data_IF_823430239241
#
_entry.id   IF_823430239241
#
_cell.length_a   1.000
_cell.length_b   1.000
_cell.length_c   1.000
_cell.angle_alpha   90.00
_cell.angle_beta   90.00
_cell.angle_gamma   90.00
#
_symmetry.space_group_name_H-M   'P 1'
#
loop_
_entity.id
_entity.type
_entity.pdbx_description
1 polymer ?
#
# COMPACT_ATOMS: atom_id res chain seq x y z
N UNK A 1 8.52 3.14 35.52
CA UNK A 1 8.70 2.24 34.41
C UNK A 1 9.02 2.90 33.27
N UNK A 2 8.37 4.21 33.17
CA UNK A 2 8.65 5.03 31.83
C UNK A 2 9.94 5.58 32.13
N UNK A 3 10.18 6.30 33.29
CA UNK A 3 12.14 6.91 33.34
C UNK A 3 13.22 5.99 32.76
N UNK A 4 12.82 4.23 32.75
CA UNK A 4 13.80 3.52 32.12
C UNK A 4 13.77 3.36 30.72
N UNK A 5 12.30 3.30 30.41
CA UNK A 5 12.49 3.58 28.85
C UNK A 5 13.13 4.77 27.62
N UNK A 6 13.22 5.95 28.80
CA UNK A 6 13.86 6.62 27.75
C UNK A 6 15.52 6.70 28.19
N UNK A 7 16.05 6.52 29.44
CA UNK A 7 17.30 6.01 29.34
C UNK A 7 17.80 5.20 28.59
N UNK A 8 17.77 3.89 28.01
CA UNK A 8 18.13 3.44 27.32
C UNK A 8 18.16 3.27 25.96
N UNK A 9 16.81 4.15 25.87
CA UNK A 9 16.81 5.18 24.29
C UNK A 9 17.89 6.06 24.21
N UNK A 10 18.25 6.61 25.12
CA UNK A 10 18.86 7.81 25.01
C UNK A 10 20.35 7.19 24.86
N UNK A 11 21.12 6.14 25.74
CA UNK A 11 21.74 5.49 25.91
C UNK A 11 22.38 4.82 24.11
N UNK A 12 21.16 4.05 23.63
CA UNK A 12 21.27 3.79 21.89
C UNK A 12 21.75 4.81 21.17
N UNK A 13 20.96 6.61 21.43
CA UNK A 13 21.23 7.39 20.19
C UNK A 13 22.64 7.65 20.22
N UNK A 14 22.97 7.88 21.69
CA UNK A 14 24.12 8.84 22.02
C UNK A 14 25.38 7.69 21.22
N UNK A 15 25.00 6.30 21.85
CA UNK A 15 25.84 5.08 20.80
C UNK A 15 25.98 5.17 19.45
N UNK A 16 25.11 5.79 18.91
CA UNK A 16 24.61 5.80 17.31
C UNK A 16 25.58 7.24 17.15
N UNK A 17 25.45 8.25 17.74
CA UNK A 17 26.14 9.42 17.75
C UNK A 17 27.47 9.21 17.26
N UNK A 18 27.72 8.46 18.42
CA UNK A 18 29.35 8.38 18.38
C UNK A 18 30.37 7.44 17.25
N UNK A 19 29.00 6.62 17.36
CA UNK A 19 29.27 6.02 15.81
C UNK A 19 29.28 6.57 14.64
N UNK A 20 28.66 7.39 14.44
CA UNK A 20 28.39 8.23 13.15
C UNK A 20 29.69 9.39 13.15
N UNK A 21 29.99 9.51 14.38
CA UNK A 21 30.92 10.91 14.22
C UNK A 21 32.52 10.18 14.02
N UNK A 22 32.96 8.97 14.23
CA UNK A 22 34.05 8.08 14.05
C UNK A 22 34.04 7.74 12.96
N UNK A 23 32.84 7.33 12.09
CA UNK A 23 32.62 7.08 10.91
C UNK A 23 32.97 8.22 9.84
N UNK A 24 32.55 9.27 10.00
CA UNK A 24 32.91 10.46 9.57
C UNK A 24 34.42 10.93 9.61
N UNK A 25 34.84 11.00 9.88
CA UNK A 25 36.02 10.65 10.46
C UNK A 25 37.15 9.90 9.80
N UNK A 26 36.59 8.66 9.47
CA UNK A 26 37.77 7.95 9.07
C UNK A 26 37.12 7.63 7.41
N UNK A 27 36.21 8.02 7.11
CA UNK A 27 35.79 8.31 6.01
C UNK A 27 36.38 9.43 5.23
N UNK A 28 36.53 10.62 6.23
CA UNK A 28 37.55 11.74 5.43
C UNK A 28 39.20 11.07 5.24
N UNK A 29 40.09 10.25 6.30
CA UNK A 29 41.56 9.67 5.78
C UNK A 29 41.59 8.76 5.11
N UNK A 30 40.00 7.54 5.02
CA UNK A 30 40.20 6.87 4.01
C UNK A 30 39.52 6.62 3.00
N UNK A 31 39.08 8.37 2.67
CA UNK A 31 38.15 8.39 1.54
C UNK A 31 37.76 7.13 -0.06
N UNK A 32 38.86 6.85 -0.54
CA UNK A 32 39.16 5.84 -1.92
C UNK A 32 38.42 4.41 -0.91
N UNK A 33 38.42 4.15 0.36
CA UNK A 33 37.45 2.79 0.82
C UNK A 33 36.67 2.87 1.55
N UNK A 34 35.63 3.71 1.11
CA UNK A 34 34.43 4.27 1.84
C UNK A 34 33.73 4.74 0.11
N UNK A 35 34.56 4.98 -0.87
CA UNK A 35 33.91 5.39 -2.04
C UNK A 35 33.92 4.06 -2.96
N UNK A 36 34.40 3.05 -2.74
CA UNK A 36 34.89 1.71 -3.41
C UNK A 36 33.56 0.75 -2.31
N UNK A 37 32.81 1.06 -1.28
CA UNK A 37 32.32 0.01 -0.45
C UNK A 37 31.05 -0.17 -1.53
N UNK A 38 30.42 -1.02 -1.36
CA UNK A 38 28.71 -1.62 -1.51
C UNK A 38 28.01 -1.05 0.08
N UNK A 39 26.71 -1.50 -0.22
CA UNK A 39 25.62 -1.26 0.93
C UNK A 39 25.97 -2.52 1.76
N UNK A 40 26.05 -3.90 1.74
CA UNK A 40 26.30 -5.26 2.18
C UNK A 40 27.82 -4.86 2.98
N UNK A 41 28.75 -4.15 2.43
CA UNK A 41 29.79 -4.27 2.37
C UNK A 41 30.12 -2.84 3.91
N UNK A 42 29.00 -2.06 3.57
CA UNK A 42 29.16 -0.43 4.54
C UNK A 42 28.29 -0.99 5.79
N UNK A 43 27.43 -1.99 5.67
CA UNK A 43 26.87 -2.36 7.05
C UNK A 43 27.79 -3.11 7.71
N UNK A 44 28.64 -4.31 7.12
CA UNK A 44 29.52 -4.14 8.40
C UNK A 44 30.64 -3.44 8.90
N UNK A 45 30.76 -2.63 7.74
CA UNK A 45 31.32 -0.93 8.59
C UNK A 45 30.94 -0.93 10.12
N UNK A 46 29.56 -0.55 9.56
CA UNK A 46 28.83 -0.08 10.90
C UNK A 46 28.60 -0.93 11.81
N UNK A 47 28.21 -1.79 11.48
CA UNK A 47 27.96 -2.77 12.46
C UNK A 47 29.53 -3.11 13.53
N UNK A 48 30.54 -2.80 12.97
CA UNK A 48 31.43 -3.07 13.68
C UNK A 48 32.32 -1.47 14.68
N UNK A 49 31.56 -0.48 13.93
CA UNK A 49 31.56 0.87 14.72
C UNK A 49 30.76 0.91 15.73
N UNK A 50 29.63 0.12 15.42
CA UNK A 50 28.65 0.44 16.39
C UNK A 50 28.72 -0.53 18.10
N UNK A 51 29.59 -2.02 17.22
CA UNK A 51 30.02 -2.85 18.07
C UNK A 51 31.18 -2.30 18.96
N UNK A 52 32.10 -1.65 18.40
CA UNK A 52 33.17 -1.32 19.24
C UNK A 52 32.69 -0.01 20.43
N UNK A 53 32.06 0.86 20.07
CA UNK A 53 31.97 2.01 20.76
C UNK A 53 30.76 1.52 21.40
N UNK A 54 30.19 0.02 21.83
CA UNK A 54 28.98 0.02 22.92
C UNK A 54 29.84 -0.58 23.91
N UNK A 55 31.35 -0.65 23.75
CA UNK A 55 31.87 -1.07 25.36
C UNK A 55 31.64 0.20 26.23
N UNK A 56 31.54 -0.58 27.42
CA UNK A 56 31.37 -0.10 28.47
C UNK A 56 30.09 0.64 28.62
N UNK A 57 29.28 -0.36 27.82
CA UNK A 57 27.63 0.66 27.81
C UNK A 57 26.44 -0.50 27.60
N UNK A 58 25.23 -0.20 28.07
CA UNK A 58 24.76 -1.30 28.32
C UNK A 58 24.22 -2.35 27.45
N UNK A 59 24.76 -1.80 26.18
CA UNK A 59 24.89 -3.08 25.02
C UNK A 59 25.88 -3.72 24.97
N UNK A 60 27.13 -3.56 25.50
CA UNK A 60 28.29 -4.55 25.11
C UNK A 60 28.28 -6.06 25.15
N UNK A 61 28.78 -6.16 23.93
CA UNK A 61 28.41 -7.64 23.88
C UNK A 61 26.94 -8.07 23.42
N UNK A 62 26.18 -7.35 22.91
CA UNK A 62 25.00 -7.71 22.73
C UNK A 62 24.72 -6.75 21.45
N UNK A 63 25.22 -6.17 20.42
CA UNK A 63 24.95 -5.96 19.34
C UNK A 63 25.74 -6.83 18.22
N UNK A 64 24.33 -7.14 16.88
CA UNK A 64 23.86 -8.41 16.10
C UNK A 64 24.35 -7.88 15.26
N UNK A 65 24.60 -7.85 13.99
CA UNK A 65 24.63 -7.77 12.52
C UNK A 65 23.56 -9.56 12.11
N UNK A 66 22.32 -8.63 11.80
CA UNK A 66 21.27 -9.61 11.67
C UNK A 66 21.70 -9.86 9.40
N UNK A 67 21.07 -11.32 9.24
CA UNK A 67 21.57 -11.50 8.09
C UNK A 67 20.15 -12.34 7.72
N UNK A 68 20.22 -12.58 6.64
CA UNK A 68 18.80 -13.60 5.60
C UNK A 68 17.49 -12.56 5.31
N UNK A 69 17.63 -11.59 4.87
CA UNK A 69 16.72 -10.29 4.30
C UNK A 69 15.66 -9.97 5.75
N UNK A 70 16.44 -10.03 6.89
CA UNK A 70 15.59 -9.40 7.77
C UNK A 70 15.67 -7.92 8.29
N UNK A 71 14.52 -7.31 8.73
CA UNK A 71 14.91 -5.99 9.27
C UNK A 71 14.71 -5.69 10.92
N UNK A 72 15.59 -4.71 11.31
CA UNK A 72 16.59 -4.04 10.66
C UNK A 72 17.30 -4.93 10.76
N UNK A 73 18.85 -4.56 9.80
CA UNK A 73 20.21 -5.20 9.53
C UNK A 73 20.76 -5.33 10.81
N UNK A 74 21.15 -4.48 11.95
CA UNK A 74 21.79 -4.14 13.03
C UNK A 74 20.94 -4.39 14.34
N UNK A 75 21.23 -4.74 15.53
CA UNK A 75 20.37 -5.00 16.45
C UNK A 75 20.96 -4.64 17.61
N UNK A 76 20.59 -3.55 18.64
CA UNK A 76 21.45 -3.81 19.51
C UNK A 76 20.77 -3.95 20.91
N UNK A 77 20.26 -5.26 21.94
CA UNK A 77 19.86 -6.03 22.67
C UNK A 77 20.12 -5.03 24.21
N UNK A 78 18.71 -4.72 24.71
CA UNK A 78 19.08 -4.52 26.28
C UNK A 78 18.72 -5.58 27.27
N UNK A 79 17.68 -6.24 26.48
CA UNK A 79 17.26 -7.86 26.68
C UNK A 79 16.41 -8.90 26.19
N UNK A 80 15.80 -9.73 26.18
CA UNK A 80 15.18 -10.74 25.51
C UNK A 80 14.21 -10.02 25.11
N UNK A 81 13.13 -9.49 25.90
CA UNK A 81 12.16 -8.28 25.60
C UNK A 81 12.36 -7.16 24.87
N UNK A 82 13.46 -6.56 24.78
CA UNK A 82 13.61 -5.41 24.37
C UNK A 82 15.18 -5.19 23.43
N UNK A 83 14.77 -4.34 22.19
CA UNK A 83 16.13 -4.38 21.31
C UNK A 83 15.76 -2.94 20.65
N UNK A 84 16.77 -2.07 20.68
CA UNK A 84 16.86 -1.18 19.60
C UNK A 84 17.59 -1.93 17.87
N UNK A 85 17.03 -1.33 16.87
CA UNK A 85 17.24 -1.48 15.56
C UNK A 85 18.33 -0.25 14.80
N UNK A 86 19.03 -0.69 13.94
CA UNK A 86 19.85 0.45 13.04
C UNK A 86 19.89 -0.08 11.56
N UNK A 87 18.73 0.38 10.93
CA UNK A 87 18.59 0.09 9.44
C UNK A 87 20.15 0.60 8.38
N UNK A 88 20.31 0.05 7.84
CA UNK A 88 21.84 1.27 7.07
C UNK A 88 21.14 1.21 6.03
N UNK A 89 21.78 2.27 5.22
CA UNK A 89 21.31 2.45 3.59
C UNK A 89 22.92 3.15 2.80
N UNK A 90 22.55 3.07 1.80
CA UNK A 90 24.15 4.18 1.14
C UNK A 90 23.27 4.14 0.05
N UNK A 91 23.89 4.62 -1.01
CA UNK A 91 24.32 5.91 -2.06
C UNK A 91 25.18 6.07 -2.87
N UNK A 92 25.48 5.74 -4.03
CA UNK A 92 26.70 6.82 -4.92
C UNK A 92 26.16 7.58 -5.75
N UNK A 93 25.37 8.11 -5.23
CA UNK A 93 24.35 9.50 -6.20
C UNK A 93 24.75 10.44 -4.80
N UNK A 94 25.16 11.84 -5.12
CA UNK A 94 24.65 13.05 -4.00
C UNK A 94 23.25 13.22 -3.78
N UNK A 95 22.76 11.89 -3.58
CA UNK A 95 21.05 12.16 -3.13
C UNK A 95 20.81 11.56 -1.57
N UNK A 96 19.35 12.07 -0.70
CA UNK A 96 19.07 11.57 0.56
C UNK A 96 18.42 10.68 0.19
N UNK A 97 17.34 10.16 -1.06
CA UNK A 97 16.63 9.59 -0.95
C UNK A 97 16.57 8.25 -1.73
N UNK A 98 15.71 7.58 -0.88
CA UNK A 98 15.80 5.92 -1.49
C UNK A 98 14.73 5.12 -0.97
N UNK A 99 14.34 3.99 -1.45
CA UNK A 99 13.30 3.16 -1.00
C UNK A 99 14.00 2.46 0.42
N UNK A 100 12.60 2.05 1.39
CA UNK A 100 12.49 1.33 2.66
C UNK A 100 12.42 0.23 2.29
N UNK A 101 12.29 -0.13 3.72
CA UNK A 101 11.29 -2.05 3.65
C UNK A 101 10.08 -1.90 3.37
N UNK A 102 9.23 -2.58 3.05
CA UNK A 102 8.35 -2.95 2.76
C UNK A 102 7.01 -2.57 3.44
N UNK A 103 5.87 -2.44 3.26
CA UNK A 103 5.29 -2.15 4.46
C UNK A 103 4.76 -3.24 5.24
N UNK A 104 4.78 -4.31 5.14
CA UNK A 104 4.12 -5.41 5.84
C UNK A 104 5.30 -5.63 6.60
N UNK A 105 6.24 -5.14 6.28
CA UNK A 105 7.45 -5.68 7.57
C UNK A 105 7.71 -7.10 7.83
N UNK A 106 7.06 -7.92 6.95
CA UNK A 106 6.91 -9.79 7.28
C UNK A 106 8.62 -10.15 7.94
N UNK A 107 9.31 -9.81 7.38
CA UNK A 107 10.83 -9.91 7.80
C UNK A 107 11.37 -9.44 9.40
N UNK A 108 10.81 -8.64 9.70
CA UNK A 108 10.75 -7.76 11.11
C UNK A 108 11.69 -8.60 12.22
N UNK A 109 12.64 -8.11 13.06
CA UNK A 109 13.43 -8.87 14.02
C UNK A 109 12.37 -8.55 15.62
N UNK A 110 11.78 -9.25 16.23
CA UNK A 110 11.11 -9.03 16.93
C UNK A 110 11.48 -8.76 18.17
N UNK A 111 10.39 -7.99 19.18
CA UNK A 111 10.87 -7.13 20.35
C UNK A 111 11.69 -5.45 19.87
N UNK A 112 11.52 -5.38 19.05
CA UNK A 112 12.66 -3.86 18.48
C UNK A 112 11.56 -2.45 18.68
N UNK A 113 12.11 -1.77 19.49
CA UNK A 113 11.25 -0.65 20.27
C UNK A 113 11.49 0.49 18.96
N UNK A 114 12.56 0.82 18.70
CA UNK A 114 13.07 1.90 18.08
C UNK A 114 13.52 1.63 16.93
N UNK A 115 13.94 2.13 16.00
CA UNK A 115 15.02 1.77 14.30
C UNK A 115 15.25 3.28 13.78
N UNK A 116 16.80 3.23 14.34
CA UNK A 116 17.21 3.99 13.26
C UNK A 116 17.96 4.02 11.71
N UNK A 117 17.64 4.97 10.98
CA UNK A 117 18.73 4.73 9.74
C UNK A 117 19.53 5.83 9.67
N UNK A 118 20.43 4.79 9.39
CA UNK A 118 22.46 5.18 9.03
C UNK A 118 21.98 5.20 7.69
N UNK A 119 21.91 6.58 7.30
CA UNK A 119 22.24 6.79 5.35
C UNK A 119 23.69 7.14 5.03
N UNK A 120 24.44 6.29 4.50
CA UNK A 120 25.66 7.41 3.81
C UNK A 120 25.71 7.22 2.44
N UNK A 121 26.14 8.30 2.30
CA UNK A 121 26.39 9.08 0.69
C UNK A 121 27.64 8.89 0.59
N UNK A 122 27.60 7.93 0.03
CA UNK A 122 29.27 7.17 -0.29
C UNK A 122 29.91 7.71 -1.94
N UNK A 123 29.52 9.48 -2.07
CA UNK A 123 29.93 10.01 -3.30
C UNK A 123 31.15 11.08 -2.58
N UNK A 124 31.55 12.09 -3.20
CA UNK A 124 32.26 13.41 -2.98
C UNK A 124 31.25 14.13 -2.99
N UNK A 125 31.33 14.69 -1.66
CA UNK A 125 32.09 14.31 -0.26
C UNK A 125 30.96 13.35 0.77
N UNK A 126 31.87 12.41 0.89
CA UNK A 126 31.26 11.64 1.51
C UNK A 126 30.66 12.15 2.82
N UNK A 127 29.27 11.87 2.82
CA UNK A 127 28.26 12.36 4.73
C UNK A 127 27.57 11.45 4.77
N UNK A 128 27.20 11.30 5.85
CA UNK A 128 26.45 10.36 6.89
C UNK A 128 25.40 11.14 6.97
N UNK A 129 24.21 10.65 7.49
CA UNK A 129 22.79 11.14 8.58
C UNK A 129 21.90 9.81 9.18
N UNK A 130 22.26 9.98 10.56
CA UNK A 130 21.36 9.30 11.41
C UNK A 130 20.75 9.58 11.79
N UNK A 131 19.00 9.07 11.52
CA UNK A 131 17.72 9.89 11.56
C UNK A 131 16.87 8.18 12.64
N UNK A 132 15.84 8.94 13.24
CA UNK A 132 15.32 8.14 13.33
C UNK A 132 14.28 7.36 12.48
N UNK A 133 13.91 5.92 11.70
CA UNK A 133 13.67 5.45 10.96
C UNK A 133 11.90 6.31 10.16
N UNK A 134 11.12 5.77 11.38
CA UNK A 134 9.88 6.50 10.83
C UNK A 134 9.65 8.24 10.48
N UNK A 135 10.21 8.48 11.36
CA UNK A 135 10.30 10.47 11.02
C UNK A 135 11.13 10.63 9.34
N UNK A 136 11.39 9.40 9.00
CA UNK A 136 12.02 10.33 7.93
C UNK A 136 11.46 9.17 6.44
N UNK A 137 10.36 8.56 7.00
CA UNK A 137 9.48 7.65 5.28
C UNK A 137 8.33 8.88 5.13
N UNK A 138 8.47 9.73 4.12
CA UNK A 138 7.76 10.75 3.60
C UNK A 138 6.48 10.72 2.50
N UNK A 139 6.38 9.23 1.74
CA UNK A 139 5.68 8.37 1.29
C UNK A 139 5.87 6.89 0.74
N UNK A 140 5.15 6.31 0.19
CA UNK A 140 5.45 4.72 -0.59
C UNK A 140 5.31 4.91 -1.99
N UNK A 141 6.20 3.94 -2.37
CA UNK A 141 6.20 3.86 -3.71
C UNK A 141 5.09 2.66 -4.17
N UNK A 142 3.96 3.08 -5.06
CA UNK A 142 2.94 1.78 -5.19
C UNK A 142 3.58 1.07 -6.43
N UNK A 143 3.22 0.04 -5.91
CA UNK A 143 4.44 -1.24 -6.80
C UNK A 143 3.67 -2.74 -6.52
N UNK A 144 3.68 -3.76 -7.46
CA UNK A 144 3.12 -5.03 -6.96
C UNK A 144 3.93 -5.20 -5.58
N UNK A 145 4.68 -4.82 -4.45
CA UNK A 145 5.18 -4.75 -2.98
C UNK A 145 5.66 -3.12 -2.73
N UNK A 146 4.26 -2.79 -2.33
CA UNK A 146 4.51 -1.34 -2.02
C UNK A 146 5.76 -1.22 -0.26
N UNK A 147 6.63 -0.14 -0.84
CA UNK A 147 7.74 -0.01 0.04
C UNK A 147 7.68 1.46 0.66
N UNK A 148 7.96 1.59 1.89
CA UNK A 148 8.50 2.91 2.05
C UNK A 148 9.32 3.74 1.16
N UNK A 149 9.47 5.28 1.05
CA UNK A 149 10.16 6.28 0.54
C UNK A 149 10.76 6.80 1.86
N UNK A 150 12.04 6.86 1.75
CA UNK A 150 13.12 8.11 2.50
C UNK A 150 13.40 9.20 1.55
N UNK A 151 13.85 9.80 2.96
CA UNK A 151 14.01 11.17 2.48
C UNK A 151 14.69 12.13 3.87
N UNK A 152 15.96 12.03 3.61
CA UNK A 152 16.92 12.33 5.55
C UNK A 152 16.81 13.80 5.49
N UNK A 153 16.18 14.46 4.54
CA UNK A 153 16.16 15.73 4.69
C UNK A 153 14.42 16.01 4.94
N UNK A 154 13.04 15.85 4.78
CA UNK A 154 12.40 16.05 5.16
C UNK A 154 11.96 16.48 6.91
N UNK A 155 11.38 17.15 7.07
CA UNK A 155 10.49 17.40 8.90
C UNK A 155 9.86 16.35 8.99
N UNK A 156 9.94 15.86 10.44
CA UNK A 156 9.23 15.08 10.93
C UNK A 156 7.69 15.01 11.02
N UNK A 157 7.23 16.41 10.42
CA UNK A 157 5.71 16.80 10.20
C UNK A 157 5.70 15.97 9.07
N UNK A 158 6.59 16.00 8.36
CA UNK A 158 6.33 15.79 6.50
C UNK A 158 6.51 14.00 6.37
N UNK A 159 6.72 13.50 7.85
CA UNK A 159 6.57 11.52 7.35
C UNK A 159 5.28 11.16 6.82
N UNK A 160 5.01 10.28 6.40
CA UNK A 160 3.74 9.60 5.96
C UNK A 160 2.89 8.96 7.54
N UNK A 161 3.23 8.91 8.28
CA UNK A 161 2.87 8.51 9.66
C UNK A 161 2.19 10.14 10.19
N UNK A 162 2.64 10.94 10.13
CA UNK A 162 1.87 12.66 10.44
C UNK A 162 1.11 12.88 9.48
N UNK A 163 1.08 12.60 8.21
CA UNK A 163 0.18 12.75 7.27
C UNK A 163 -1.04 12.34 7.45
N UNK A 164 -0.95 10.64 7.39
CA UNK A 164 -2.01 9.88 7.71
C UNK A 164 -2.81 9.85 9.08
N UNK A 165 -1.76 10.06 10.41
CA UNK A 165 -2.54 10.59 11.87
C UNK A 165 -2.40 9.60 12.67
N UNK A 166 -1.35 8.52 12.40
CA UNK A 166 -1.13 7.67 13.24
C UNK A 166 0.31 7.10 13.38
N UNK A 167 0.79 6.40 14.56
CA UNK A 167 1.97 6.59 14.97
C UNK A 167 2.28 5.26 14.65
N UNK A 168 3.75 5.10 14.02
CA UNK A 168 4.22 4.04 12.99
C UNK A 168 4.12 2.65 13.87
N UNK A 169 4.15 2.63 15.17
CA UNK A 169 3.99 1.29 16.63
C UNK A 169 2.58 0.93 16.30
N UNK A 170 1.76 2.09 16.12
CA UNK A 170 0.22 1.63 16.25
C UNK A 170 -0.03 0.76 14.59
N UNK A 171 0.13 1.39 13.29
CA UNK A 171 0.26 0.89 12.36
C UNK A 171 0.63 -0.66 12.34
N UNK A 172 1.96 -0.75 12.70
CA UNK A 172 2.46 -1.94 12.46
C UNK A 172 1.29 -3.17 13.16
N UNK A 173 0.30 -2.27 14.05
CA UNK A 173 -0.34 -3.88 14.64
C UNK A 173 -1.66 -4.10 14.51
N UNK A 174 -1.74 -3.04 13.31
CA UNK A 174 -3.25 -3.57 12.16
C UNK A 174 -2.99 -4.69 11.88
N UNK A 175 -4.07 -6.01 11.43
CA UNK A 175 -4.24 -6.66 10.78
C UNK A 175 -4.02 -6.99 9.07
N UNK A 176 -3.91 -5.11 8.86
CA UNK A 176 -3.39 -4.77 7.36
C UNK A 176 -2.85 -3.47 8.03
N UNK A 177 -1.77 -3.24 7.24
CA UNK A 177 -1.37 -2.28 8.05
C UNK A 177 -1.13 -1.21 6.40
N UNK A 178 -1.19 -1.85 5.23
CA UNK A 178 -1.15 -1.25 4.21
C UNK A 178 -2.78 0.06 4.04
N UNK A 179 -4.02 -0.14 4.75
CA UNK A 179 -4.93 0.49 4.42
C UNK A 179 -5.53 1.57 4.90
N UNK A 180 -4.89 1.89 6.38
CA UNK A 180 -4.90 3.81 6.60
C UNK A 180 -3.51 4.15 5.00
N UNK A 181 -2.74 3.87 4.84
CA UNK A 181 -2.07 4.19 3.82
C UNK A 181 -2.73 4.45 2.34
N UNK A 182 -3.28 3.21 2.28
CA UNK A 182 -4.29 2.86 0.97
C UNK A 182 -5.49 4.13 0.93
N UNK A 183 -6.41 4.21 2.00
CA UNK A 183 -7.32 5.15 1.79
C UNK A 183 -6.60 6.82 2.01
N UNK A 184 -5.44 6.87 2.29
CA UNK A 184 -4.49 8.34 2.00
C UNK A 184 -4.25 8.24 0.91
N UNK A 185 -3.42 7.31 0.25
CA UNK A 185 -3.83 7.49 -0.97
C UNK A 185 -4.85 8.02 -2.32
N UNK A 186 -5.82 7.39 -2.06
CA UNK A 186 -6.96 7.39 -2.78
C UNK A 186 -7.19 8.96 -3.13
N UNK A 187 -7.49 9.19 -1.56
CA UNK A 187 -7.95 11.04 -1.68
C UNK A 187 -7.17 11.96 -2.47
N UNK A 188 -6.01 11.20 -2.83
CA UNK A 188 -4.86 12.14 -4.04
C UNK A 188 -5.18 11.81 -5.49
N UNK A 189 -5.64 10.36 -5.45
CA UNK A 189 -6.22 10.31 -7.20
C UNK A 189 -7.63 11.05 -7.53
N UNK A 190 -7.34 11.12 -9.13
CA UNK A 190 -8.27 11.59 -9.97
C UNK A 190 -8.97 10.70 -10.37
N UNK A 191 -10.15 11.47 -10.66
CA UNK A 191 -11.61 10.77 -11.27
C UNK A 191 -10.86 9.91 -12.39
N UNK A 192 -10.99 8.46 -12.41
CA UNK A 192 -10.52 7.39 -13.33
C UNK A 192 -9.76 7.14 -12.57
N UNK A 193 -8.82 7.57 -11.98
CA UNK A 193 -7.24 6.65 -11.14
C UNK A 193 -7.97 5.44 -10.36
N UNK A 194 -6.69 4.22 -10.61
CA UNK A 194 -6.58 3.36 -9.61
C UNK A 194 -5.25 3.51 -9.03
N UNK A 195 -4.82 2.43 -8.20
CA UNK A 195 -3.25 2.40 -7.54
C UNK A 195 -3.36 0.39 -7.53
N UNK A 196 -1.70 0.13 -8.28
CA UNK A 196 -1.83 -0.62 -8.91
C UNK A 196 -0.87 -1.63 -7.72
N UNK A 197 -1.65 -2.68 -7.21
CA UNK A 197 -0.90 -3.41 -5.86
C UNK A 197 -1.40 -4.84 -6.00
N UNK A 198 -1.34 -5.99 -5.22
CA UNK A 198 -1.77 -6.73 -5.05
C UNK A 198 -2.14 -6.32 -3.61
N UNK A 199 -3.91 -6.66 -3.32
CA UNK A 199 -4.55 -7.43 -1.81
C UNK A 199 -3.77 -9.03 -1.78
N UNK A 200 -2.93 -9.41 -0.77
CA UNK A 200 -2.63 -10.49 -0.11
C UNK A 200 -3.93 -11.05 -0.17
N UNK A 201 -4.99 -10.80 -0.69
CA UNK A 201 -5.83 -12.48 -0.78
C UNK A 201 -5.49 -12.74 -2.03
N UNK A 202 -5.03 -14.24 -1.73
CA UNK A 202 -4.49 -15.15 -2.98
C UNK A 202 -4.93 -15.63 -4.22
N UNK A 203 -5.93 -14.49 -4.56
CA UNK A 203 -6.69 -14.79 -6.00
C UNK A 203 -6.12 -13.67 -7.11
N UNK A 204 -5.04 -13.44 -6.68
CA UNK A 204 -4.46 -12.57 -8.00
C UNK A 204 -3.90 -13.10 -9.12
N UNK A 205 -5.27 -13.53 -10.19
CA UNK A 205 -5.20 -14.19 -11.73
C UNK A 205 -3.90 -13.53 -12.14
N UNK A 206 -3.00 -14.10 -12.16
CA UNK A 206 -1.70 -14.09 -13.72
C UNK A 206 -1.45 -13.00 -13.79
N UNK A 207 0.19 -12.82 -13.58
CA UNK A 207 1.38 -11.89 -14.14
C UNK A 207 1.09 -11.25 -14.92
N UNK A 208 0.59 -12.13 -16.45
CA UNK A 208 0.26 -11.05 -17.67
C UNK A 208 -0.59 -10.53 -17.90
N UNK A 209 -0.46 -9.31 -19.10
CA UNK A 209 -1.39 -8.38 -19.27
C UNK A 209 -2.19 -9.45 -20.38
N UNK A 210 -3.24 -9.20 -20.32
CA UNK A 210 -4.52 -10.04 -20.96
C UNK A 210 -5.63 -9.09 -21.62
N UNK A 211 -5.43 -9.07 -22.79
CA UNK A 211 -6.81 -9.01 -23.37
C UNK A 211 -8.00 -9.17 -23.06
N UNK A 212 -9.54 -8.19 -23.14
CA UNK A 212 -10.58 -9.07 -22.80
C UNK A 212 -10.81 -9.94 -23.74
N UNK A 213 -10.84 -9.69 -25.06
CA UNK A 213 -11.05 -10.43 -25.93
C UNK A 213 -10.35 -11.98 -25.83
N UNK A 214 -9.04 -12.41 -25.04
CA UNK A 214 -8.73 -13.56 -25.13
C UNK A 214 -9.25 -14.26 -23.81
N UNK A 215 -10.16 -13.93 -22.56
CA UNK A 215 -10.81 -14.27 -21.95
C UNK A 215 -11.50 -15.53 -22.17
N UNK A 216 -11.82 -16.45 -21.39
CA UNK A 216 -12.54 -17.37 -21.34
C UNK A 216 -14.45 -16.76 -21.35
N UNK A 217 -15.40 -17.52 -21.58
CA UNK A 217 -16.46 -16.98 -21.58
C UNK A 217 -16.81 -16.73 -20.18
N UNK A 218 -16.45 -17.35 -19.19
CA UNK A 218 -16.64 -17.62 -18.06
C UNK A 218 -15.66 -16.51 -17.08
N UNK A 219 -14.72 -16.13 -17.29
CA UNK A 219 -13.70 -15.18 -16.95
C UNK A 219 -14.43 -13.72 -17.15
N UNK A 220 -15.23 -13.92 -18.69
CA UNK A 220 -15.77 -12.39 -18.81
C UNK A 220 -17.29 -12.40 -18.30
N UNK A 221 -17.66 -13.31 -17.71
CA UNK A 221 -19.10 -13.32 -16.77
C UNK A 221 -18.67 -13.16 -15.21
N UNK A 222 -17.68 -13.62 -14.87
CA UNK A 222 -16.77 -13.36 -13.40
C UNK A 222 -17.08 -12.28 -13.21
N UNK A 223 -15.98 -11.46 -13.95
CA UNK A 223 -15.71 -10.40 -14.18
C UNK A 223 -16.70 -8.93 -14.19
N UNK A 224 -17.33 -9.56 -15.55
CA UNK A 224 -18.82 -8.51 -15.69
C UNK A 224 -19.40 -8.65 -14.37
N UNK A 225 -19.67 -9.77 -13.63
CA UNK A 225 -20.91 -9.66 -12.25
C UNK A 225 -19.93 -8.87 -11.13
N UNK A 226 -18.50 -8.64 -11.23
CA UNK A 226 -17.94 -8.20 -10.06
C UNK A 226 -17.75 -6.41 -10.38
N UNK A 227 -17.76 -6.39 -11.81
CA UNK A 227 -17.54 -5.00 -12.44
C UNK A 227 -19.23 -4.30 -11.81
N UNK A 228 -20.22 -5.02 -11.72
CA UNK A 228 -21.59 -4.77 -10.94
C UNK A 228 -21.94 -4.47 -9.32
N UNK A 229 -21.12 -5.28 -9.40
CA UNK A 229 -21.10 -5.54 -7.63
C UNK A 229 -19.81 -3.91 -7.14
N UNK A 230 -19.00 -3.67 -7.66
CA UNK A 230 -17.96 -2.54 -7.53
C UNK A 230 -18.89 -1.63 -8.08
N UNK A 231 -19.44 -1.50 -9.75
CA UNK A 231 -19.58 0.03 -9.89
C UNK A 231 -21.04 0.05 -10.48
N UNK A 232 -22.38 0.19 -9.50
CA UNK A 232 -23.36 0.35 -9.57
C UNK A 232 -23.77 1.43 -11.14
N UNK A 233 -22.96 2.98 -11.23
CA UNK A 233 -22.89 3.46 -12.23
C UNK A 233 -22.96 3.02 -13.21
N UNK A 234 -22.40 1.85 -13.64
CA UNK A 234 -22.78 1.10 -14.96
C UNK A 234 -24.48 0.97 -15.40
N UNK A 235 -25.21 0.94 -14.61
CA UNK A 235 -26.44 0.95 -15.08
C UNK A 235 -26.70 2.55 -15.48
N UNK A 236 -25.82 3.39 -15.13
CA UNK A 236 -26.85 4.93 -15.61
C UNK A 236 -25.95 5.28 -16.91
N UNK A 237 -26.62 6.23 -17.73
CA UNK A 237 -26.78 7.06 -19.00
C UNK A 237 -25.29 7.69 -18.74
N UNK A 238 -24.49 7.96 -17.98
CA UNK A 238 -23.38 8.79 -17.42
C UNK A 238 -22.07 8.10 -19.17
N UNK A 239 -21.66 8.86 -19.77
CA UNK A 239 -20.83 8.35 -20.93
C UNK A 239 -18.93 8.73 -19.87
N UNK A 240 -19.11 8.95 -18.24
CA UNK A 240 -17.95 7.97 -17.74
C UNK A 240 -17.90 6.78 -17.05
N UNK A 241 -19.11 6.53 -17.16
CA UNK A 241 -19.02 5.36 -16.07
C UNK A 241 -18.31 3.73 -16.64
N UNK A 242 -17.38 4.16 -17.43
CA UNK A 242 -16.69 3.16 -17.89
C UNK A 242 -15.20 3.70 -17.30
N UNK A 243 -14.85 4.87 -17.17
CA UNK A 243 -13.69 5.19 -16.84
C UNK A 243 -12.71 4.44 -15.75
N UNK A 244 -13.22 4.42 -14.47
CA UNK A 244 -13.15 3.94 -13.40
C UNK A 244 -12.92 2.14 -13.69
N UNK A 245 -13.77 1.61 -14.27
CA UNK A 245 -14.21 -0.11 -14.44
C UNK A 245 -13.17 0.01 -15.40
N UNK A 246 -12.29 0.59 -16.42
CA UNK A 246 -11.17 0.65 -17.27
C UNK A 246 -9.93 0.52 -16.02
N UNK A 247 -9.51 1.52 -15.72
CA UNK A 247 -8.69 1.25 -14.28
C UNK A 247 -8.46 0.28 -13.34
N UNK A 248 -9.85 0.08 -12.89
CA UNK A 248 -9.80 -1.05 -11.98
C UNK A 248 -9.52 -2.64 -12.70
N UNK A 249 -10.13 -2.83 -14.17
CA UNK A 249 -9.89 -3.95 -14.83
C UNK A 249 -8.20 -3.82 -14.95
N UNK A 250 -7.37 -3.05 -15.33
CA UNK A 250 -5.89 -3.05 -15.46
C UNK A 250 -5.45 -3.47 -14.26
N UNK A 251 -5.21 -2.12 -13.11
CA UNK A 251 -4.95 -2.83 -11.99
C UNK A 251 -4.76 -3.85 -11.08
N UNK A 252 -6.28 -4.17 -10.93
CA UNK A 252 -6.50 -5.48 -10.22
C UNK A 252 -6.59 -7.07 -11.16
N UNK A 253 -6.79 -7.22 -12.21
CA UNK A 253 -6.53 -8.16 -13.06
C UNK A 253 -5.88 -8.05 -14.04
N UNK A 254 -5.02 -7.17 -14.52
CA UNK A 254 -3.94 -6.74 -15.57
C UNK A 254 -5.23 -6.88 -17.30
N UNK A 255 -5.93 -6.49 -16.86
CA UNK A 255 -7.22 -6.88 -17.81
C UNK A 255 -7.11 -5.42 -18.82
N UNK A 256 -6.72 -5.25 -20.12
CA UNK A 256 -7.10 -4.30 -21.45
C UNK A 256 -8.23 -4.42 -22.12
N UNK A 257 -9.26 -3.36 -22.23
CA UNK A 257 -9.92 -3.82 -22.91
C UNK A 257 -10.29 -2.35 -24.15
N UNK A 258 -10.23 -2.14 -25.60
CA UNK A 258 -10.36 -0.90 -26.17
C UNK A 258 -11.64 -0.42 -26.11
N UNK A 259 -12.84 -1.06 -25.86
CA UNK A 259 -14.06 -1.28 -26.38
C UNK A 259 -15.03 -1.38 -25.29
N UNK A 260 -14.58 -1.12 -24.05
CA UNK A 260 -15.43 -1.45 -22.77
C UNK A 260 -16.85 -1.41 -22.70
N UNK A 261 -17.03 0.06 -23.37
CA UNK A 261 -18.94 -0.09 -23.66
C UNK A 261 -19.41 -0.74 -24.21
N UNK A 262 -19.34 -1.33 -25.49
CA UNK A 262 -19.34 -1.93 -26.49
C UNK A 262 -19.36 -3.98 -25.85
N UNK A 263 -18.53 -3.77 -24.98
CA UNK A 263 -18.72 -5.31 -24.08
C UNK A 263 -20.15 -5.08 -23.24
N UNK A 264 -20.31 -4.59 -22.52
CA UNK A 264 -21.45 -4.37 -21.90
C UNK A 264 -22.53 -4.26 -22.73
N UNK A 265 -23.11 -3.14 -23.55
CA UNK A 265 -24.16 -3.19 -24.55
C UNK A 265 -24.58 -3.60 -26.10
N UNK A 266 -23.18 -4.37 -26.18
CA UNK A 266 -23.69 -4.98 -27.53
C UNK A 266 -24.39 -6.15 -27.49
N UNK A 267 -25.38 -5.69 -28.45
CA UNK A 267 -26.49 -6.55 -28.59
C UNK A 267 -27.67 -5.62 -28.60
N UNK A 268 -27.63 -4.37 -27.98
CA UNK A 268 -28.78 -3.26 -27.87
C UNK A 268 -29.86 -3.62 -27.04
N UNK A 269 -30.65 -4.01 -27.36
CA UNK A 269 -31.95 -4.39 -26.02
C UNK A 269 -32.36 -5.76 -25.91
N UNK A 270 -32.53 -6.16 -24.97
CA UNK A 270 -33.62 -7.20 -23.83
C UNK A 270 -34.60 -7.05 -23.76
N UNK A 271 -35.52 -7.91 -23.67
CA UNK A 271 -37.10 -7.94 -23.22
C UNK A 271 -37.22 -8.22 -21.83
N UNK A 272 -37.27 -7.49 -21.22
CA UNK A 272 -38.10 -8.04 -19.42
C UNK A 272 -38.90 -7.64 -19.01
N UNK A 273 -40.23 -9.00 -19.13
CA UNK A 273 -41.24 -9.00 -18.54
C UNK A 273 -41.78 -8.14 -20.22
N UNK A 274 -41.85 -8.20 -20.94
CA UNK A 274 -42.78 -7.34 -22.18
C UNK A 274 -41.71 -6.28 -22.84
N UNK A 275 -40.93 -5.52 -21.77
CA UNK A 275 -40.52 -4.40 -22.09
C UNK A 275 -39.34 -5.04 -22.14
N UNK A 276 -38.56 -3.66 -23.03
CA UNK A 276 -37.12 -3.39 -23.68
C UNK A 276 -36.43 -2.86 -22.48
N UNK A 277 -35.20 -2.95 -22.44
CA UNK A 277 -34.09 -2.90 -21.74
C UNK A 277 -32.70 -2.82 -22.24
N UNK A 278 -31.91 -1.85 -22.09
CA UNK A 278 -30.70 -2.41 -22.15
C UNK A 278 -30.13 -3.46 -22.23
N UNK A 279 -29.29 -3.85 -22.70
CA UNK A 279 -28.62 -5.14 -22.83
C UNK A 279 -27.96 -4.78 -21.36
N UNK A 280 -27.26 -4.57 -20.62
CA UNK A 280 -26.49 -4.40 -19.39
C UNK A 280 -27.49 -4.91 -18.25
N UNK A 281 -28.97 -4.62 -18.51
CA UNK A 281 -30.16 -5.41 -17.44
C UNK A 281 -30.26 -7.23 -17.47
N UNK A 282 -29.43 -7.70 -18.15
CA UNK A 282 -29.49 -9.07 -18.52
C UNK A 282 -28.75 -9.57 -17.27
N UNK A 283 -27.75 -9.04 -17.22
CA UNK A 283 -26.87 -9.35 -15.81
C UNK A 283 -27.91 -9.15 -14.88
N UNK A 284 -28.32 -8.44 -14.51
CA UNK A 284 -29.52 -7.89 -13.11
C UNK A 284 -30.54 -9.29 -13.10
N UNK A 285 -30.70 -9.58 -14.41
CA UNK A 285 -32.27 -10.81 -14.36
C UNK A 285 -31.45 -12.32 -13.71
N UNK A 286 -30.37 -12.27 -14.53
CA UNK A 286 -29.45 -13.52 -14.99
C UNK A 286 -28.70 -14.22 -13.64
N UNK A 287 -27.65 -13.05 -13.75
CA UNK A 287 -26.77 -13.11 -12.43
C UNK A 287 -27.17 -12.55 -10.53
N UNK A 288 -28.19 -11.88 -10.89
CA UNK A 288 -28.20 -11.15 -9.37
C UNK A 288 -27.83 -11.39 -8.27
N UNK A 289 -27.55 -12.96 -7.95
CA UNK A 289 -27.53 -13.69 -7.01
C UNK A 289 -25.47 -14.15 -6.73
N UNK A 290 -24.87 -14.50 -7.69
CA UNK A 290 -23.11 -13.80 -8.11
C UNK A 290 -23.05 -12.16 -7.64
N UNK A 291 -23.52 -11.61 -8.59
CA UNK A 291 -23.62 -9.93 -7.78
C UNK A 291 -23.74 -9.73 -6.37
N UNK A 292 -24.49 -10.22 -5.95
CA UNK A 292 -24.89 -10.12 -4.01
C UNK A 292 -23.73 -10.69 -3.58
N UNK A 293 -23.42 -11.94 -3.98
CA UNK A 293 -22.60 -12.61 -3.71
C UNK A 293 -20.54 -12.04 -3.58
N UNK A 294 -20.83 -10.73 -4.81
CA UNK A 294 -19.57 -10.10 -4.82
C UNK A 294 -20.12 -9.20 -4.07
N UNK A 295 -20.90 -8.27 -4.01
CA UNK A 295 -21.37 -7.53 -2.65
C UNK A 295 -20.37 -7.88 -1.71
N UNK A 296 -20.91 -8.56 -0.82
CA UNK A 296 -20.69 -9.08 0.25
C UNK A 296 -19.41 -9.24 0.82
N UNK A 297 -18.68 -10.11 -0.19
CA UNK A 297 -17.18 -9.92 -0.20
C UNK A 297 -16.46 -8.75 -0.19
N UNK A 298 -17.14 -7.44 -0.56
CA UNK A 298 -16.39 -6.19 -0.70
C UNK A 298 -15.84 -5.92 0.34
N UNK A 299 -14.56 -5.08 0.61
CA UNK A 299 -14.13 -3.97 1.92
C UNK A 299 -15.08 -2.78 2.20
N UNK A 300 -14.87 -2.52 3.28
CA UNK A 300 -15.57 -1.44 2.90
C UNK A 300 -15.13 -0.45 3.18
N UNK A 301 -14.25 0.26 2.77
CA UNK A 301 -13.09 1.03 2.36
C UNK A 301 -13.21 0.89 0.68
N UNK A 302 -13.34 -0.09 0.03
CA UNK A 302 -13.95 -0.18 -1.21
C UNK A 302 -14.54 -0.03 -1.84
N UNK A 303 -15.85 0.07 -0.87
CA UNK A 303 -16.85 0.02 -1.12
C UNK A 303 -17.41 1.84 -1.07
N UNK A 304 -16.78 2.41 -0.43
CA UNK A 304 -17.41 4.05 -0.17
C UNK A 304 -16.07 4.60 -1.42
N UNK A 305 -14.90 4.14 -1.97
CA UNK A 305 -14.54 3.99 -2.77
C UNK A 305 -15.16 4.02 -4.27
N UNK A 306 -15.74 3.21 -4.58
CA UNK A 306 -16.15 2.48 -5.87
C UNK A 306 -17.72 2.99 -6.23
N UNK A 307 -18.58 3.25 -5.10
CA UNK A 307 -19.44 3.30 -4.94
C UNK A 307 -19.82 5.15 -4.86
N UNK A 308 -19.03 5.85 -4.58
CA UNK A 308 -18.81 7.65 -4.24
C UNK A 308 -19.46 7.71 -3.49
N UNK A 309 -19.85 6.76 -2.33
CA UNK A 309 -20.32 7.22 -0.89
C UNK A 309 -19.61 7.84 0.19
N UNK A 310 -20.19 8.61 0.67
CA UNK A 310 -19.56 8.88 2.25
C UNK A 310 -20.46 8.45 3.50
N UNK A 311 -21.49 7.78 3.16
CA UNK A 311 -22.28 7.62 3.84
C UNK A 311 -21.86 6.29 4.42
N UNK A 312 -22.29 6.25 6.35
CA UNK A 312 -21.90 5.15 6.50
C UNK A 312 -22.73 3.45 6.44
N UNK A 313 -22.28 2.35 6.42
CA UNK A 313 -22.76 1.16 5.69
C UNK A 313 -23.03 0.47 6.58
N UNK A 314 -24.52 0.30 6.79
CA UNK A 314 -25.34 -0.98 7.78
C UNK A 314 -25.36 -2.24 7.11
N UNK A 315 -26.09 -2.06 6.05
CA UNK A 315 -26.20 -3.39 5.13
C UNK A 315 -25.56 -3.55 3.45
N UNK A 316 -24.71 -3.91 3.04
CA UNK A 316 -24.07 -3.88 1.88
C UNK A 316 -25.29 -3.71 0.92
N UNK A 317 -25.29 -4.93 0.73
CA UNK A 317 -26.35 -5.45 -0.11
C UNK A 317 -27.52 -4.20 -0.14
N UNK A 318 -28.09 -4.33 0.79
CA UNK A 318 -29.09 -2.61 0.95
C UNK A 318 -29.37 -1.75 0.28
N UNK A 319 -27.98 -1.03 0.56
CA UNK A 319 -27.09 0.06 0.00
C UNK A 319 -26.59 -0.37 -1.78
N UNK A 320 -25.95 -1.31 -1.81
CA UNK A 320 -25.76 -1.40 -3.13
C UNK A 320 -27.06 -1.55 -4.45
N UNK A 321 -28.41 -2.00 -3.56
CA UNK A 321 -29.38 -1.96 -4.40
C UNK A 321 -30.02 -0.64 -4.63
N UNK A 322 -30.08 0.20 -3.16
CA UNK A 322 -30.25 1.79 -3.54
C UNK A 322 -29.20 2.54 -4.18
N UNK A 323 -28.47 2.27 -4.27
CA UNK A 323 -27.16 2.85 -5.90
C UNK A 323 -27.37 2.12 -6.86
N UNK A 324 -28.01 1.05 -7.20
CA UNK A 324 -28.40 0.70 -8.82
C UNK A 324 -29.87 1.74 -8.93
N UNK A 325 -30.42 1.66 -8.01
CA UNK A 325 -31.76 2.33 -8.61
C UNK A 325 -31.50 3.82 -8.29
N UNK A 326 -30.85 4.34 -7.57
CA UNK A 326 -30.41 5.62 -8.28
C UNK A 326 -29.47 5.82 -9.58
N UNK A 327 -28.78 4.79 -9.57
CA UNK A 327 -28.26 5.24 -11.45
C UNK A 327 -29.34 5.05 -12.55
N UNK A 328 -30.17 3.91 -12.14
CA UNK A 328 -31.29 3.72 -12.54
C UNK A 328 -31.99 4.54 -12.96
N UNK A 329 -32.23 6.11 -12.48
CA UNK A 329 -33.52 6.97 -12.40
C UNK A 329 -33.12 7.56 -13.48
N UNK A 330 -32.55 8.07 -13.95
CA UNK A 330 -31.96 8.93 -15.07
C UNK A 330 -31.72 8.18 -16.41
N UNK A 331 -31.55 6.74 -16.55
CA UNK A 331 -31.51 5.55 -17.43
C UNK A 331 -32.73 5.03 -18.13
N UNK A 332 -34.04 4.72 -17.16
CA UNK A 332 -34.97 3.99 -17.58
C UNK A 332 -36.31 5.27 -17.41
N UNK A 333 -37.27 4.41 -18.30
CA UNK A 333 -38.73 5.00 -17.90
C UNK A 333 -39.27 4.30 -16.98
N UNK A 334 -40.52 5.11 -16.78
CA UNK A 334 -40.91 4.56 -14.96
C UNK A 334 -41.38 2.83 -15.34
N UNK A 335 -42.46 2.76 -16.22
CA UNK A 335 -42.30 0.88 -16.39
C UNK A 335 -41.11 0.20 -16.07
N UNK A 336 -39.99 0.26 -16.61
CA UNK A 336 -38.53 -0.68 -16.68
C UNK A 336 -38.33 -0.06 -15.29
N UNK A 337 -38.14 0.98 -14.39
CA UNK A 337 -38.12 1.36 -13.07
C UNK A 337 -39.08 0.37 -11.96
N UNK A 338 -39.80 0.02 -12.84
CA UNK A 338 -41.12 -0.28 -11.80
C UNK A 338 -40.58 -1.98 -11.57
N UNK A 339 -39.88 -2.33 -13.01
CA UNK A 339 -39.49 -3.61 -12.74
C UNK A 339 -38.27 -3.80 -12.12
N UNK A 340 -37.68 -3.47 -12.51
CA UNK A 340 -35.82 -3.36 -11.43
C UNK A 340 -36.10 -3.01 -10.29
N UNK A 341 -37.18 -2.38 -9.51
CA UNK A 341 -37.87 -2.28 -8.15
C UNK A 341 -38.24 -3.53 -7.44
N UNK A 342 -38.94 -3.79 -8.40
CA UNK A 342 -39.27 -5.43 -8.23
C UNK A 342 -38.23 -6.35 -7.74
N UNK A 343 -36.91 -6.40 -8.59
CA UNK A 343 -35.72 -8.01 -8.76
C UNK A 343 -34.99 -7.12 -8.08
N UNK A 344 -35.20 -5.82 -7.19
CA UNK A 344 -34.09 -5.42 -5.94
C UNK A 344 -34.33 -5.39 -5.01
N UNK A 345 -35.74 -5.08 -4.47
CA UNK A 345 -36.35 -4.84 -3.64
C UNK A 345 -37.42 -6.52 -3.05
#
# INVERSE_FOLDING_TARGET
MIVAHNKDYEAFTRLLSRSVSQLEIESNTQAEYYLNRGGVDFEKDAYSFVKNNAKNTIFEGNIELISGQKFPDIVAYVNKNKAYGLEVKTTKSNKWKTTGSSIFEGTRVDNIQNIHLLFGKLSNPIEFKCKKYEERLYDVAITHSPRYLIDMNIMEHESIFKKIGIEYNELKKLNNPFEPIKRFMRKRLKAGEDLWWIDNDEDTIGLGIKHWSNLSSEQKDELSTLALAHFPILLSKDPQKYLRLSTWLVSRFGVVNHALRDTFTAGGQIKIQGIMFPQIFKYIVSELNNIIANVNKIQEDDISYYWEIDTPINNKVDMWKQQCLLHCQNSLNESQLNIIKQLLL
#
